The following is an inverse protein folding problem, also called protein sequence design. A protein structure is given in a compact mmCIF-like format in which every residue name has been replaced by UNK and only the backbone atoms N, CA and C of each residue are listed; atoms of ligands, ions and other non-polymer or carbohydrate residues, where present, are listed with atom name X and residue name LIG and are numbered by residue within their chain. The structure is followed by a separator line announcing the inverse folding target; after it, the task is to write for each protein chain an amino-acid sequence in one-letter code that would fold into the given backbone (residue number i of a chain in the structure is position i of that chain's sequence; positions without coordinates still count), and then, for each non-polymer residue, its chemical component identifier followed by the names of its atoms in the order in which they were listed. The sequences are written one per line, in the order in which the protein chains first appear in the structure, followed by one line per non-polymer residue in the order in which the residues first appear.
data_IF_711780332786
#
_entry.id   IF_711780332786
#
_cell.length_a   1.000
_cell.length_b   1.000
_cell.length_c   1.000
_cell.angle_alpha   90.00
_cell.angle_beta   90.00
_cell.angle_gamma   90.00
#
_symmetry.space_group_name_H-M   'P 1'
#
loop_
_entity.id
_entity.type
_entity.pdbx_description
1 polymer ?
#
# COMPACT_ATOMS: atom_id res chain seq x y z
N UNK A 1 12.61 27.05 -2.82
CA UNK A 1 12.13 26.30 -2.40
C UNK A 1 11.25 25.42 -2.45
N UNK A 2 9.80 25.33 -2.97
CA UNK A 2 8.94 23.93 -3.60
C UNK A 2 9.52 22.36 -4.06
N UNK A 3 10.72 22.93 -4.80
CA UNK A 3 11.46 21.97 -5.52
C UNK A 3 12.02 20.60 -4.59
N UNK A 4 12.60 21.42 -3.66
CA UNK A 4 13.18 20.95 -2.76
C UNK A 4 12.49 20.23 -1.58
N UNK A 5 11.31 20.44 -1.38
CA UNK A 5 10.36 19.62 -0.53
C UNK A 5 10.01 18.80 -1.25
N UNK A 6 9.53 18.95 -2.48
CA UNK A 6 9.25 18.00 -3.42
C UNK A 6 10.14 16.19 -3.72
N UNK A 7 11.20 17.08 -3.55
CA UNK A 7 12.06 15.26 -4.17
C UNK A 7 12.35 14.85 -2.44
N UNK A 8 12.45 15.54 -0.98
CA UNK A 8 12.66 14.96 0.22
C UNK A 8 11.00 14.16 0.32
N UNK A 9 9.97 14.66 0.17
CA UNK A 9 9.12 13.78 0.00
C UNK A 9 8.72 12.68 -1.14
N UNK A 10 9.15 12.65 -1.85
CA UNK A 10 9.29 12.24 -3.45
C UNK A 10 10.30 10.56 -2.84
N UNK A 11 11.32 10.94 -2.41
CA UNK A 11 12.31 9.72 -1.19
C UNK A 11 11.44 9.55 -0.78
N UNK A 12 11.22 10.13 0.71
CA UNK A 12 10.27 9.13 1.63
C UNK A 12 9.09 8.66 1.40
N UNK A 13 8.29 8.90 -0.05
CA UNK A 13 7.69 8.06 -0.37
C UNK A 13 8.07 6.86 -1.24
N UNK A 14 9.01 6.80 -1.73
CA UNK A 14 9.35 6.18 -2.40
C UNK A 14 10.42 5.22 -1.37
N UNK A 15 10.84 5.39 -0.55
CA UNK A 15 11.33 4.49 0.72
C UNK A 15 10.15 3.40 1.15
N UNK A 16 9.26 4.71 1.71
CA UNK A 16 8.14 4.01 2.56
C UNK A 16 6.95 3.05 1.34
N UNK A 17 6.65 3.65 0.26
CA UNK A 17 6.71 2.41 -0.85
C UNK A 17 7.32 1.31 -1.14
N UNK A 18 8.35 1.01 -0.95
CA UNK A 18 9.47 -0.01 -1.20
C UNK A 18 8.91 -0.61 -0.09
N UNK A 19 8.88 -0.32 1.01
CA UNK A 19 8.36 -1.25 2.38
C UNK A 19 6.80 -2.25 2.22
N UNK A 20 6.31 -1.81 0.85
CA UNK A 20 5.49 -2.36 0.59
C UNK A 20 3.78 -1.57 1.09
N UNK A 21 3.89 -0.66 1.80
CA UNK A 21 2.95 0.01 2.36
C UNK A 21 2.35 1.51 1.59
N UNK A 22 2.67 0.88 0.45
CA UNK A 22 2.07 1.62 -0.94
C UNK A 22 2.96 3.13 -0.96
N UNK A 23 3.41 3.56 -1.95
CA UNK A 23 4.09 5.39 -2.20
C UNK A 23 2.71 6.42 -2.10
N UNK A 24 2.12 5.46 -2.37
CA UNK A 24 0.68 6.83 -2.25
C UNK A 24 0.06 7.74 -1.78
N UNK A 25 -0.20 7.17 -0.18
CA UNK A 25 -0.58 7.23 1.25
C UNK A 25 -0.04 8.47 1.61
N UNK A 26 1.49 8.93 1.29
CA UNK A 26 2.20 10.21 1.39
C UNK A 26 2.50 11.51 0.41
N UNK A 27 2.19 10.67 -1.20
CA UNK A 27 2.14 12.11 -2.26
C UNK A 27 0.94 12.48 -2.12
N UNK A 28 -0.26 11.93 -1.38
CA UNK A 28 -1.58 12.95 -1.35
C UNK A 28 -1.46 14.04 -0.74
N UNK A 29 -0.95 13.70 0.76
CA UNK A 29 -1.12 15.54 1.26
C UNK A 29 0.05 16.40 0.93
N UNK A 30 1.00 16.09 0.42
CA UNK A 30 1.87 17.12 -0.50
C UNK A 30 1.40 17.59 -1.67
N UNK A 31 0.81 16.54 -2.45
CA UNK A 31 0.03 17.24 -3.76
C UNK A 31 -1.09 18.49 -3.23
N UNK A 32 -1.77 18.81 -1.74
CA UNK A 32 -2.95 18.72 -1.45
C UNK A 32 -2.12 20.05 -1.44
N UNK A 33 -0.94 20.22 -0.66
CA UNK A 33 -0.20 21.68 -0.72
C UNK A 33 -0.25 22.63 -1.65
N UNK A 34 0.12 22.23 -2.74
CA UNK A 34 0.21 22.53 -4.15
C UNK A 34 -0.55 23.03 -5.14
N UNK A 35 -2.44 22.82 -4.51
CA UNK A 35 -3.23 23.45 -5.17
C UNK A 35 -3.65 22.81 -6.72
N UNK A 36 -2.89 21.57 -7.02
CA UNK A 36 -3.21 20.85 -8.49
C UNK A 36 -4.22 19.87 -8.45
N UNK A 37 -4.85 20.10 -9.29
CA UNK A 37 -6.29 18.67 -9.93
C UNK A 37 -6.12 17.97 -9.44
N UNK A 38 -7.08 17.01 -8.63
CA UNK A 38 -6.72 15.83 -7.99
C UNK A 38 -6.57 14.72 -8.77
N UNK A 39 -7.13 14.78 -9.99
CA UNK A 39 -7.01 13.93 -11.21
C UNK A 39 -4.98 13.89 -11.70
N UNK A 40 -3.94 15.20 -11.94
CA UNK A 40 -3.07 14.90 -11.89
C UNK A 40 -2.34 14.22 -10.72
N UNK A 41 -3.04 14.62 -9.45
CA UNK A 41 -2.26 13.93 -8.30
C UNK A 41 -2.20 12.68 -7.95
N UNK A 42 -3.34 12.15 -8.64
CA UNK A 42 -3.27 10.41 -8.77
C UNK A 42 -2.25 9.96 -9.71
N UNK A 43 -2.86 10.79 -11.02
CA UNK A 43 -1.45 10.07 -11.63
C UNK A 43 -0.67 10.21 -11.79
N UNK A 44 0.15 11.36 -10.88
CA UNK A 44 1.61 10.84 -10.56
C UNK A 44 2.00 10.10 -9.55
N UNK A 45 1.01 9.42 -8.95
CA UNK A 45 0.96 8.77 -7.61
C UNK A 45 1.07 7.19 -8.56
N UNK A 46 0.60 7.27 -9.53
CA UNK A 46 0.42 6.09 -10.29
C UNK A 46 1.97 5.55 -11.13
N UNK A 47 2.60 6.63 -11.68
CA UNK A 47 3.64 6.91 -12.22
C UNK A 47 5.02 6.45 -11.46
N UNK A 48 4.66 6.80 -9.89
CA UNK A 48 5.94 6.93 -9.19
C UNK A 48 5.33 5.06 -8.58
N UNK A 49 4.48 4.42 -8.90
CA UNK A 49 4.69 2.84 -8.65
C UNK A 49 4.97 2.54 -9.73
N UNK A 50 4.42 2.80 -10.70
CA UNK A 50 5.46 1.93 -12.25
C UNK A 50 6.82 1.43 -12.28
N UNK A 51 7.75 2.29 -11.37
CA UNK A 51 9.33 1.45 -11.19
C UNK A 51 9.40 0.92 -10.16
N UNK A 52 8.35 0.84 -8.97
CA UNK A 52 8.12 0.31 -7.51
C UNK A 52 8.09 -1.18 -8.62
N UNK A 53 6.62 -1.09 -8.93
CA UNK A 53 6.00 -2.79 -9.56
C UNK A 53 6.85 -3.44 -10.10
N UNK A 54 7.42 -2.47 -11.36
CA UNK A 54 8.42 -3.78 -12.03
C UNK A 54 9.83 -4.01 -11.34
N UNK A 55 10.36 -3.54 -10.16
CA UNK A 55 11.05 -3.91 -9.25
C UNK A 55 10.17 -5.35 -8.73
N UNK A 56 9.58 -4.80 -7.79
CA UNK A 56 9.12 -5.72 -6.76
C UNK A 56 8.47 -7.16 -7.71
N UNK A 57 7.81 -7.09 -8.40
CA UNK A 57 7.98 -8.29 -10.08
C UNK A 57 9.11 -8.75 -10.44
N UNK A 58 10.37 -8.30 -10.50
CA UNK A 58 11.54 -8.53 -11.03
C UNK A 58 12.13 -9.55 -9.84
N UNK A 59 12.11 -8.95 -8.67
CA UNK A 59 12.64 -9.57 -7.54
C UNK A 59 11.76 -10.95 -7.29
N UNK A 60 10.22 -10.60 -7.01
CA UNK A 60 9.16 -12.07 -7.06
C UNK A 60 9.53 -12.94 -7.98
N UNK A 61 9.98 -12.74 -8.83
CA UNK A 61 10.15 -13.46 -10.27
C UNK A 61 11.17 -14.46 -9.62
N UNK A 62 12.33 -13.36 -9.65
CA UNK A 62 13.19 -13.97 -9.61
C UNK A 62 13.71 -14.94 -7.94
N UNK A 63 12.65 -14.88 -7.56
CA UNK A 63 12.67 -16.01 -6.12
C UNK A 63 11.58 -16.71 -6.23
N UNK A 64 11.24 -17.36 -7.68
CA UNK A 64 10.08 -18.42 -7.69
C UNK A 64 8.88 -18.31 -7.08
N UNK A 65 8.58 -17.49 -6.62
CA UNK A 65 7.18 -17.35 -5.59
C UNK A 65 5.92 -16.69 -6.16
N UNK A 66 6.17 -16.19 -7.95
CA UNK A 66 5.17 -16.22 -8.97
C UNK A 66 4.44 -17.70 -9.68
N UNK A 67 3.18 -17.99 -8.41
CA UNK A 67 2.43 -18.51 -9.35
C UNK A 67 2.20 -18.21 -10.88
N UNK A 68 2.58 -18.73 -11.95
CA UNK A 68 1.27 -17.65 -12.89
C UNK A 68 0.52 -18.51 -13.65
N UNK A 69 -0.25 -19.69 -12.76
CA UNK A 69 -1.39 -20.81 -12.89
C UNK A 69 -2.39 -19.53 -12.19
N UNK A 70 -3.48 -19.24 -13.23
CA UNK A 70 -4.64 -18.64 -13.14
C UNK A 70 -4.37 -17.40 -12.59
N UNK A 71 -2.79 -16.69 -12.96
CA UNK A 71 -2.69 -14.75 -12.57
C UNK A 71 -3.45 -14.13 -13.89
N UNK A 72 -3.89 -14.81 -14.89
CA UNK A 72 -4.92 -14.47 -16.30
C UNK A 72 -6.50 -13.72 -15.45
N UNK A 73 -6.93 -14.75 -14.71
CA UNK A 73 -8.38 -14.35 -14.24
C UNK A 73 -8.21 -13.51 -13.10
N UNK A 74 -7.17 -13.06 -12.82
CA UNK A 74 -7.27 -11.49 -11.96
C UNK A 74 -6.52 -10.16 -12.42
N UNK A 75 -5.99 -10.08 -13.76
CA UNK A 75 -5.32 -9.72 -14.55
C UNK A 75 -6.60 -8.98 -15.51
N UNK A 76 -7.23 -10.07 -16.08
CA UNK A 76 -8.24 -9.64 -17.32
C UNK A 76 -9.37 -8.67 -16.46
N UNK A 77 -9.88 -8.86 -15.01
CA UNK A 77 -10.84 -7.77 -14.61
C UNK A 77 -10.48 -6.75 -13.91
N UNK A 78 -8.93 -6.81 -13.41
CA UNK A 78 -7.77 -5.83 -12.90
C UNK A 78 -8.00 -4.77 -14.10
N UNK A 79 -8.19 -5.26 -15.19
CA UNK A 79 -7.20 -3.98 -16.48
C UNK A 79 -8.43 -3.59 -17.02
N UNK A 80 -9.77 -4.31 -16.58
CA UNK A 80 -11.15 -3.78 -17.35
C UNK A 80 -11.27 -2.98 -16.72
N UNK A 81 -11.19 -3.23 -15.40
CA UNK A 81 -11.97 -2.56 -13.88
C UNK A 81 -11.23 -0.84 -13.72
N UNK A 82 -10.05 -1.11 -13.84
CA UNK A 82 -9.16 0.18 -14.26
C UNK A 82 -9.30 1.15 -15.36
N UNK A 83 -9.67 0.81 -16.44
CA UNK A 83 -9.92 1.80 -17.64
C UNK A 83 -11.29 2.09 -17.91
N UNK A 84 -12.27 1.19 -16.96
CA UNK A 84 -13.82 1.49 -16.54
C UNK A 84 -13.48 3.09 -15.81
N UNK A 85 -12.59 2.68 -15.11
CA UNK A 85 -12.48 3.77 -13.36
C UNK A 85 -11.89 4.82 -13.73
N UNK A 86 -11.21 4.70 -14.58
CA UNK A 86 -10.76 5.67 -15.34
C UNK A 86 -11.24 6.53 -16.35
N UNK A 87 -11.90 5.89 -17.27
CA UNK A 87 -13.35 6.46 -18.08
C UNK A 87 -14.29 7.33 -16.81
N UNK A 88 -14.85 6.94 -16.20
CA UNK A 88 -15.94 7.57 -15.70
C UNK A 88 -15.35 8.69 -14.45
N UNK A 89 -14.14 8.31 -14.15
CA UNK A 89 -13.10 9.30 -12.99
C UNK A 89 -12.78 10.90 -14.43
N UNK A 90 -13.48 10.45 -15.67
CA UNK A 90 -13.24 11.63 -16.70
C UNK A 90 -14.58 12.90 -16.20
N UNK A 91 -15.44 12.07 -16.41
CA UNK A 91 -16.71 12.71 -16.03
C UNK A 91 -17.30 13.11 -14.77
N UNK A 92 -16.18 12.97 -13.55
CA UNK A 92 -16.63 13.43 -12.10
C UNK A 92 -15.79 14.74 -11.75
N UNK A 93 -16.90 15.43 -11.37
CA UNK A 93 -15.75 17.15 -10.81
C UNK A 93 -14.50 16.53 -9.90
N UNK A 94 -13.62 16.83 -9.83
CA UNK A 94 -12.52 17.34 -9.00
C UNK A 94 -13.01 17.12 -7.15
N UNK A 95 -13.60 18.07 -7.15
CA UNK A 95 -14.06 18.45 -5.89
C UNK A 95 -14.89 16.76 -4.83
N UNK A 96 -15.89 16.08 -5.76
CA UNK A 96 -16.21 14.52 -5.64
C UNK A 96 -15.21 13.55 -5.44
N UNK A 97 -14.25 13.41 -6.40
CA UNK A 97 -13.19 12.51 -6.49
C UNK A 97 -11.96 12.80 -5.05
N UNK A 98 -11.93 13.90 -4.71
CA UNK A 98 -11.47 14.25 -3.49
C UNK A 98 -12.04 14.00 -1.87
N UNK A 99 -13.55 13.88 -2.28
CA UNK A 99 -14.06 13.56 -1.14
C UNK A 99 -14.20 12.05 -1.06
N UNK A 100 -14.52 11.14 -1.92
CA UNK A 100 -14.56 9.72 -2.26
C UNK A 100 -13.23 8.90 -1.48
N UNK A 101 -12.07 9.97 -2.33
CA UNK A 101 -11.11 9.54 -1.99
C UNK A 101 -10.18 9.50 -0.62
N UNK A 102 -10.93 10.70 0.20
CA UNK A 102 -10.45 11.15 1.71
C UNK A 102 -11.47 9.73 2.15
N UNK A 103 -12.73 9.60 2.21
CA UNK A 103 -13.37 8.83 3.08
C UNK A 103 -12.91 7.52 2.66
N UNK A 104 -11.98 7.15 1.87
CA UNK A 104 -11.53 5.53 1.33
C UNK A 104 -10.35 5.19 2.04
N UNK A 105 -9.16 6.55 2.35
CA UNK A 105 -8.35 6.65 3.31
C UNK A 105 -8.78 6.94 4.18
N UNK A 106 -9.44 7.29 4.92
CA UNK A 106 -9.78 7.03 5.96
C UNK A 106 -10.83 5.45 6.93
N UNK A 107 -11.70 4.94 5.76
CA UNK A 107 -11.72 3.12 5.68
C UNK A 107 -10.62 2.83 5.96
N UNK A 108 -9.49 2.90 5.24
CA UNK A 108 -8.21 1.92 5.56
C UNK A 108 -7.74 2.43 6.40
N UNK A 109 -7.45 3.43 6.43
CA UNK A 109 -7.02 3.73 7.98
C UNK A 109 -7.11 3.12 9.23
N UNK A 110 -8.81 3.14 9.42
CA UNK A 110 -9.22 2.43 10.33
C UNK A 110 -9.46 0.35 10.29
N UNK A 111 -9.53 0.29 9.33
CA UNK A 111 -9.21 -0.97 8.82
C UNK A 111 -7.63 -1.37 9.25
N UNK A 112 -7.06 -0.62 8.87
CA UNK A 112 -5.41 -1.37 9.21
C UNK A 112 -5.41 -0.88 10.79
N UNK A 113 -5.98 0.32 11.50
CA UNK A 113 -5.66 0.24 12.73
C UNK A 113 -6.08 -1.09 13.59
N UNK A 114 -7.48 -1.42 12.99
CA UNK A 114 -8.14 -2.34 13.56
C UNK A 114 -7.42 -3.67 13.35
N UNK A 115 -7.13 -3.93 12.42
CA UNK A 115 -5.94 -5.44 12.01
C UNK A 115 -5.13 -4.93 12.75
N UNK A 116 -3.80 -3.95 13.17
CA UNK A 116 -3.00 -3.74 13.47
C UNK A 116 -3.08 -4.27 15.50
N UNK A 117 -3.97 -3.76 16.01
CA UNK A 117 -4.36 -4.24 17.20
C UNK A 117 -4.93 -5.16 17.17
N UNK A 118 -5.70 -6.27 16.43
CA UNK A 118 -5.73 -7.57 16.03
C UNK A 118 -4.17 -8.79 16.41
N UNK A 119 -3.29 -7.91 15.31
CA UNK A 119 -2.26 -8.55 15.38
C UNK A 119 -1.49 -8.41 16.60
N UNK A 120 -1.14 -7.05 17.06
CA UNK A 120 -0.43 -7.17 18.08
C UNK A 120 -1.20 -8.07 19.41
N UNK A 121 -2.21 -8.11 19.44
CA UNK A 121 -2.95 -9.26 20.39
C UNK A 121 -2.63 -10.53 20.16
N UNK A 122 -2.66 -11.00 18.92
CA UNK A 122 -1.91 -12.41 18.50
C UNK A 122 -0.28 -12.38 18.93
N UNK A 123 0.30 -11.86 18.05
CA UNK A 123 1.66 -11.61 18.76
C UNK A 123 1.74 -12.02 20.20
N UNK A 124 1.50 -11.20 21.03
CA UNK A 124 1.57 -11.57 22.55
C UNK A 124 1.10 -12.77 22.58
N UNK A 125 -0.27 -13.32 22.05
CA UNK A 125 -0.54 -15.08 22.59
C UNK A 125 0.56 -16.14 22.12
N UNK A 126 1.54 -15.65 20.46
CA UNK A 126 2.33 -16.71 20.07
C UNK A 126 3.55 -16.49 21.43
N UNK A 127 4.18 -15.54 21.86
CA UNK A 127 5.16 -15.11 22.53
C UNK A 127 4.84 -15.91 23.93
N UNK A 128 3.81 -15.93 24.28
CA UNK A 128 3.17 -16.59 25.50
C UNK A 128 3.32 -17.94 25.30
N UNK A 129 2.65 -18.56 24.05
CA UNK A 129 2.77 -19.85 23.57
C UNK A 129 4.29 -20.68 23.75
N UNK A 130 5.41 -19.70 23.26
CA UNK A 130 6.87 -20.12 22.84
C UNK A 130 7.66 -20.19 24.63
N UNK A 131 7.21 -18.99 25.20
CA UNK A 131 7.94 -19.31 26.20
C UNK A 131 7.44 -20.46 27.32
N UNK A 132 6.04 -20.98 27.23
CA UNK A 132 5.53 -21.64 28.29
C UNK A 132 6.18 -23.31 27.14
N UNK A 133 6.56 -23.72 26.40
CA UNK A 133 7.05 -24.67 25.75
C UNK A 133 8.82 -24.66 26.31
N UNK A 134 9.39 -23.88 26.06
CA UNK A 134 10.68 -23.36 26.68
C UNK A 134 10.79 -24.09 28.22
N UNK A 135 10.02 -23.07 28.69
CA UNK A 135 9.59 -23.45 29.89
C UNK A 135 9.58 -25.34 30.29
N UNK A 136 8.78 -26.22 29.77
CA UNK A 136 8.57 -27.30 30.03
C UNK A 136 9.73 -28.52 29.34
N UNK A 137 10.18 -28.27 28.36
CA UNK A 137 11.39 -28.82 27.89
C UNK A 137 12.65 -28.44 28.72
N UNK A 138 13.05 -27.56 29.57
CA UNK A 138 13.86 -27.55 30.26
C UNK A 138 13.40 -28.18 31.66
N UNK A 139 12.43 -28.49 32.14
CA UNK A 139 11.88 -29.03 32.89
C UNK A 139 11.70 -30.57 33.51
N UNK A 140 12.21 -31.00 32.13
CA UNK A 140 11.73 -32.66 31.24
C UNK A 140 13.39 -32.90 31.12
N UNK A 141 14.43 -32.45 31.89
CA UNK A 141 16.29 -32.07 31.22
C UNK A 141 16.85 -32.04 32.37
N UNK A 142 16.37 -32.15 33.44
CA UNK A 142 16.49 -32.13 34.70
C UNK A 142 16.32 -33.07 35.88
#
# INVERSE_FOLDING_TARGET
MKIFLTILFGFVAGVVGGMGMGGGTFLIPLFQFLNYSQKSIQAANLISFLPMAVLALVLHFKNGLVKTKGVGYIIVPAVILSVVGALVTNSVKPRVLKICFGFFFLAMGVFELINSIKNIKNQSKMGKKQGKKDKKQQKNKG
#
